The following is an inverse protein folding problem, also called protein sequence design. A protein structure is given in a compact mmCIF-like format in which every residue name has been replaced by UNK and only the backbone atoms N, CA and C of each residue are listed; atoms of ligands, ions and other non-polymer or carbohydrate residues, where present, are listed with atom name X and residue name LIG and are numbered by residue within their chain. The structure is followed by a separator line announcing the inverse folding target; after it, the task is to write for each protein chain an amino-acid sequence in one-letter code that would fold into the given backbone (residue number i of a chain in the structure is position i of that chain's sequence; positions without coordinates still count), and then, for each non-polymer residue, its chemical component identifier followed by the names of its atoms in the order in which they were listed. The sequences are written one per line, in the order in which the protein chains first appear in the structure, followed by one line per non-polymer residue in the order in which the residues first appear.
data_IF_004176616563
#
_entry.id   IF_004176616563
#
_cell.length_a   1.000
_cell.length_b   1.000
_cell.length_c   1.000
_cell.angle_alpha   90.00
_cell.angle_beta   90.00
_cell.angle_gamma   90.00
#
_symmetry.space_group_name_H-M   'P 1'
#
loop_
_entity.id
_entity.type
_entity.pdbx_description
1 polymer ?
#
# COMPACT_ATOMS: atom_id res chain seq x y z
N UNK A 1 28.47 -21.07 -3.68
CA UNK A 1 28.49 -20.12 -2.53
C UNK A 1 27.31 -20.68 -1.91
N UNK A 2 27.17 -21.09 -0.62
CA UNK A 2 25.80 -21.77 -0.18
C UNK A 2 25.18 -20.54 0.34
N UNK A 3 23.72 -21.52 0.04
CA UNK A 3 22.70 -21.00 0.33
C UNK A 3 22.06 -20.59 2.01
N UNK A 4 22.83 -21.22 2.75
CA UNK A 4 22.75 -20.92 4.11
C UNK A 4 22.87 -19.80 5.12
N UNK A 5 23.62 -18.99 4.46
CA UNK A 5 24.17 -17.62 5.13
C UNK A 5 23.33 -16.42 5.40
N UNK A 6 22.02 -16.39 4.80
CA UNK A 6 20.72 -15.50 5.38
C UNK A 6 19.69 -15.55 6.28
N UNK A 7 19.51 -16.63 7.35
CA UNK A 7 19.05 -16.36 8.51
C UNK A 7 19.06 -14.69 9.07
N UNK A 8 17.59 -13.62 8.82
CA UNK A 8 17.88 -12.85 9.44
C UNK A 8 18.10 -12.99 10.57
N UNK A 9 18.97 -12.36 11.59
CA UNK A 9 19.55 -11.84 12.89
C UNK A 9 18.21 -11.66 13.33
N UNK A 10 17.56 -12.44 14.62
CA UNK A 10 16.37 -11.89 15.29
C UNK A 10 16.70 -10.68 16.05
N UNK A 11 15.14 -9.59 16.03
CA UNK A 11 15.10 -8.63 16.48
C UNK A 11 15.26 -8.54 18.21
N UNK A 12 16.32 -7.22 18.67
CA UNK A 12 16.12 -7.33 19.99
C UNK A 12 14.71 -7.06 20.38
N UNK A 13 13.90 -7.63 21.18
CA UNK A 13 12.36 -7.58 22.04
C UNK A 13 13.07 -6.36 23.36
N UNK A 14 11.96 -5.49 23.39
CA UNK A 14 11.12 -5.06 22.25
C UNK A 14 10.83 -4.55 21.23
N UNK A 15 9.90 -4.81 20.07
CA UNK A 15 10.02 -3.85 18.93
C UNK A 15 9.03 -3.18 18.74
N UNK A 16 9.40 -1.60 18.11
CA UNK A 16 8.63 -0.66 17.54
C UNK A 16 8.32 -1.26 16.06
N UNK A 17 7.21 -1.48 15.60
CA UNK A 17 6.62 -1.50 14.36
C UNK A 17 6.00 -0.13 13.88
N UNK A 18 5.93 0.48 13.15
CA UNK A 18 5.53 1.60 12.89
C UNK A 18 5.22 1.48 10.83
N UNK A 19 3.98 2.36 11.30
CA UNK A 19 3.51 3.34 9.57
C UNK A 19 3.62 4.52 9.30
N UNK A 20 4.38 4.95 8.60
CA UNK A 20 4.69 6.95 8.86
C UNK A 20 3.96 7.45 7.73
N UNK A 21 3.11 7.53 7.58
CA UNK A 21 2.51 8.64 6.22
C UNK A 21 2.51 9.77 6.71
N UNK A 22 2.25 11.16 5.02
CA UNK A 22 2.01 12.19 5.29
C UNK A 22 1.18 12.91 6.48
N UNK A 23 0.18 12.15 7.24
CA UNK A 23 -1.08 12.48 8.05
C UNK A 23 -0.80 12.36 9.04
N UNK A 24 -0.39 11.09 9.46
CA UNK A 24 -0.51 10.29 10.37
C UNK A 24 0.79 9.10 10.93
N UNK A 25 1.38 8.88 11.97
CA UNK A 25 1.99 7.86 11.97
C UNK A 25 1.54 7.35 13.24
N UNK A 26 1.44 5.64 12.57
CA UNK A 26 0.75 4.80 13.56
C UNK A 26 1.65 3.69 14.63
N UNK A 27 2.10 3.67 15.27
CA UNK A 27 2.74 2.79 16.10
C UNK A 27 2.38 1.35 16.81
N UNK A 28 3.01 0.59 16.88
CA UNK A 28 2.35 -0.56 17.52
C UNK A 28 3.95 -1.13 18.63
N UNK A 29 3.91 -1.71 19.73
CA UNK A 29 4.62 -2.39 20.45
C UNK A 29 4.80 -3.94 20.53
N UNK A 30 5.93 -5.05 19.99
CA UNK A 30 5.94 -6.15 19.69
C UNK A 30 6.92 -6.78 20.79
N UNK A 31 6.23 -7.15 21.75
CA UNK A 31 6.99 -7.49 22.88
C UNK A 31 7.93 -8.92 23.03
N UNK A 32 7.35 -10.11 21.96
CA UNK A 32 7.78 -11.04 22.46
C UNK A 32 7.64 -12.05 20.78
N UNK A 33 7.81 -12.76 20.12
CA UNK A 33 7.18 -13.85 19.39
C UNK A 33 6.48 -14.28 19.37
N UNK A 34 5.59 -14.90 20.28
CA UNK A 34 4.22 -14.84 20.71
C UNK A 34 3.42 -14.44 20.87
N UNK A 35 3.23 -13.06 21.50
CA UNK A 35 2.00 -11.77 22.02
C UNK A 35 1.80 -11.27 20.77
N UNK A 36 0.25 -10.88 21.19
CA UNK A 36 -0.21 -9.72 20.13
C UNK A 36 0.51 -8.33 20.01
N UNK A 37 0.65 -7.49 19.32
CA UNK A 37 1.32 -6.20 19.41
C UNK A 37 0.69 -5.69 20.00
N UNK A 38 0.91 -4.67 20.92
CA UNK A 38 0.17 -3.21 21.96
C UNK A 38 0.23 -2.49 20.60
N UNK A 39 -1.02 -1.70 20.72
CA UNK A 39 -1.22 -0.68 19.53
C UNK A 39 -1.05 0.51 20.61
N UNK A 40 -0.45 1.24 19.63
CA UNK A 40 -0.03 2.81 20.56
C UNK A 40 -0.91 4.15 20.12
N UNK A 41 -1.21 4.98 21.16
CA UNK A 41 -1.40 6.10 20.13
C UNK A 41 -1.40 7.03 18.60
N UNK A 42 -2.14 6.87 17.94
CA UNK A 42 -1.28 7.36 16.46
C UNK A 42 -1.46 8.79 16.91
N UNK A 43 -0.41 9.04 16.11
CA UNK A 43 0.20 11.00 16.32
C UNK A 43 0.02 11.47 15.12
N UNK A 44 -0.54 12.43 14.59
CA UNK A 44 -0.48 13.88 13.58
C UNK A 44 1.15 13.63 13.76
N UNK A 45 1.36 13.56 12.04
CA UNK A 45 2.52 13.73 11.68
C UNK A 45 3.15 15.26 11.53
N UNK A 46 1.95 16.01 11.80
CA UNK A 46 2.42 17.73 11.63
C UNK A 46 2.31 18.64 13.26
N UNK A 47 1.88 17.17 14.27
CA UNK A 47 2.13 17.78 15.40
C UNK A 47 3.56 17.80 15.86
N UNK A 48 4.33 17.30 15.37
CA UNK A 48 5.79 16.70 15.58
C UNK A 48 6.33 17.30 14.80
N UNK A 49 7.57 17.65 15.07
CA UNK A 49 8.73 18.01 14.30
C UNK A 49 9.50 17.00 13.69
N UNK A 50 9.49 15.78 14.73
CA UNK A 50 10.11 14.51 13.63
C UNK A 50 9.65 13.25 14.10
N UNK A 51 9.95 12.56 13.57
CA UNK A 51 9.65 10.73 13.92
C UNK A 51 9.86 10.31 15.56
N UNK A 52 11.26 10.69 15.99
CA UNK A 52 11.74 10.41 17.33
C UNK A 52 11.08 11.27 18.38
N UNK A 53 10.50 12.20 18.21
CA UNK A 53 9.27 13.02 18.95
C UNK A 53 7.69 12.55 19.01
N UNK A 54 7.37 11.90 17.63
CA UNK A 54 5.84 11.21 17.79
C UNK A 54 6.16 9.79 18.24
N UNK A 55 6.91 9.48 18.29
CA UNK A 55 7.46 7.64 18.71
C UNK A 55 7.48 7.81 20.16
N UNK A 56 8.65 9.09 20.86
CA UNK A 56 8.27 9.35 22.40
C UNK A 56 7.04 9.66 23.28
N UNK A 57 5.99 10.30 22.10
CA UNK A 57 4.30 10.75 22.93
C UNK A 57 3.82 9.58 22.08
N UNK A 58 4.00 8.82 21.71
CA UNK A 58 2.82 7.72 22.06
C UNK A 58 3.82 6.82 22.89
N UNK A 59 4.20 6.72 23.09
CA UNK A 59 5.31 5.97 24.50
C UNK A 59 4.37 6.63 25.92
N UNK A 60 4.53 7.85 25.70
CA UNK A 60 4.30 8.67 27.10
C UNK A 60 2.97 8.55 27.86
N UNK A 61 2.80 7.93 28.70
CA UNK A 61 2.12 7.35 30.05
C UNK A 61 1.19 5.99 29.36
N UNK A 62 1.98 5.65 28.69
CA UNK A 62 1.89 4.22 28.78
C UNK A 62 2.74 3.32 29.41
N UNK A 63 1.49 2.25 29.89
CA UNK A 63 2.75 1.17 30.77
C UNK A 63 3.24 0.11 30.41
N UNK A 64 4.37 0.29 29.21
CA UNK A 64 4.99 -0.86 28.29
C UNK A 64 6.38 -0.34 28.26
N UNK A 65 7.57 -0.94 28.00
CA UNK A 65 8.78 -1.52 28.11
C UNK A 65 9.16 -0.88 27.02
N UNK A 66 10.15 -0.18 27.16
CA UNK A 66 10.92 0.73 26.07
C UNK A 66 11.59 -0.31 24.94
N UNK A 67 11.19 0.39 23.65
CA UNK A 67 11.30 -0.48 22.35
C UNK A 67 12.87 -0.79 22.86
N UNK A 68 13.44 -1.85 22.39
CA UNK A 68 14.96 -1.69 21.78
C UNK A 68 15.56 -2.29 20.70
N UNK A 69 14.26 -2.42 19.22
CA UNK A 69 14.46 -2.21 18.11
C UNK A 69 13.16 -1.51 17.81
N UNK A 70 13.81 -1.05 16.47
CA UNK A 70 12.31 -0.57 15.12
C UNK A 70 12.22 -1.03 14.23
N UNK A 71 10.89 -1.23 13.68
CA UNK A 71 10.79 -1.68 12.24
C UNK A 71 9.60 -0.54 11.47
N UNK A 72 10.24 0.61 10.68
CA UNK A 72 9.86 1.90 10.64
C UNK A 72 8.96 0.97 8.58
N UNK A 73 7.88 1.76 8.42
CA UNK A 73 7.30 1.69 6.75
C UNK A 73 7.10 3.21 6.74
N UNK A 74 7.51 3.80 5.74
CA UNK A 74 7.56 5.06 5.22
C UNK A 74 7.21 5.14 4.02
N UNK A 75 6.11 6.25 3.66
CA UNK A 75 6.05 6.43 2.22
C UNK A 75 6.91 6.96 0.94
N UNK A 76 7.32 6.42 0.53
CA UNK A 76 8.77 6.89 -0.35
C UNK A 76 9.55 6.02 -0.47
N UNK A 77 10.57 5.95 -1.44
CA UNK A 77 11.80 5.31 -1.75
C UNK A 77 12.97 5.47 -0.98
N UNK A 78 13.46 4.22 -0.23
CA UNK A 78 13.92 3.82 1.37
C UNK A 78 15.45 3.90 0.69
N UNK A 79 16.69 5.62 0.23
CA UNK A 79 17.24 5.18 0.26
C UNK A 79 18.42 6.21 0.42
N UNK A 80 19.72 5.36 1.42
CA UNK A 80 21.09 6.21 2.04
C UNK A 80 20.14 6.55 3.70
N UNK A 81 20.78 7.44 4.20
CA UNK A 81 20.94 7.52 5.79
C UNK A 81 19.93 8.59 6.05
N UNK A 82 19.51 9.20 4.95
CA UNK A 82 17.94 10.63 5.35
C UNK A 82 17.45 9.64 4.45
N UNK A 83 16.22 10.03 4.77
CA UNK A 83 14.74 9.15 3.83
C UNK A 83 13.96 10.71 4.32
N UNK A 84 13.78 11.26 3.37
CA UNK A 84 12.57 12.03 3.38
C UNK A 84 11.11 11.56 2.79
N UNK A 85 10.56 11.95 3.49
CA UNK A 85 9.05 11.72 3.27
C UNK A 85 8.25 12.42 2.31
N UNK A 86 7.38 11.99 1.03
CA UNK A 86 6.92 12.46 0.24
C UNK A 86 5.83 13.47 0.49
N UNK A 87 5.37 13.12 1.60
CA UNK A 87 3.74 13.82 1.75
C UNK A 87 4.30 14.60 3.37
N UNK A 88 5.30 14.61 4.35
CA UNK A 88 5.53 15.50 5.43
C UNK A 88 6.62 16.12 5.41
N UNK A 89 6.84 16.68 6.35
CA UNK A 89 8.00 17.48 6.39
C UNK A 89 8.86 16.68 7.40
N UNK A 90 9.01 15.92 7.61
CA UNK A 90 9.83 14.98 8.11
C UNK A 90 11.17 14.00 6.96
N UNK A 91 12.24 13.92 7.73
CA UNK A 91 13.34 13.24 7.29
C UNK A 91 13.48 12.46 8.55
N UNK A 92 13.67 10.84 8.47
CA UNK A 92 13.83 9.60 8.81
C UNK A 92 15.12 9.99 8.84
N UNK A 93 16.09 9.53 10.06
CA UNK A 93 17.56 9.29 10.05
C UNK A 93 17.72 8.33 11.03
N UNK A 94 17.78 7.22 10.81
CA UNK A 94 18.17 6.35 11.50
C UNK A 94 18.63 5.71 12.43
N UNK A 95 20.32 6.53 12.28
CA UNK A 95 21.28 6.74 13.26
C UNK A 95 20.72 7.45 14.42
N UNK A 96 19.75 8.56 14.04
CA UNK A 96 19.57 9.85 15.02
C UNK A 96 18.36 8.59 15.74
N UNK A 97 17.41 7.89 15.08
CA UNK A 97 16.68 7.01 15.97
C UNK A 97 17.19 5.78 16.47
N UNK A 98 18.06 5.44 16.60
CA UNK A 98 19.13 4.39 17.24
C UNK A 98 19.75 6.05 18.62
N UNK A 99 20.18 6.63 18.31
CA UNK A 99 20.67 7.44 19.74
C UNK A 99 19.72 8.46 20.60
N UNK A 100 18.86 8.78 19.63
CA UNK A 100 17.74 9.24 20.19
C UNK A 100 16.35 8.30 21.33
N UNK A 101 16.17 7.20 20.48
CA UNK A 101 15.97 6.52 21.59
C UNK A 101 15.99 5.52 22.23
N UNK A 102 17.56 5.47 21.83
CA UNK A 102 18.22 4.15 22.82
C UNK A 102 17.83 2.43 22.05
N UNK A 103 17.99 2.47 20.65
CA UNK A 103 17.44 1.51 20.10
C UNK A 103 19.02 0.66 19.71
N UNK A 104 18.58 -0.15 19.82
CA UNK A 104 19.91 -1.61 18.96
C UNK A 104 20.06 -1.83 17.44
N UNK A 105 18.54 -1.59 16.76
CA UNK A 105 18.98 -2.01 15.45
C UNK A 105 17.31 -0.77 15.21
N UNK A 106 17.38 -0.33 13.39
CA UNK A 106 16.53 0.04 12.73
C UNK A 106 16.02 -0.29 11.82
N UNK A 107 15.29 -0.89 11.03
CA UNK A 107 15.09 -1.17 10.03
C UNK A 107 13.92 -0.20 9.33
N UNK A 108 14.16 0.28 7.84
CA UNK A 108 13.53 1.19 7.62
C UNK A 108 12.97 0.19 6.22
N UNK A 109 11.83 0.00 5.74
CA UNK A 109 10.90 -0.51 4.55
C UNK A 109 9.62 0.68 3.74
N UNK A 110 9.64 0.10 2.53
CA UNK A 110 8.60 1.10 1.90
C UNK A 110 7.45 0.76 2.65
N UNK A 111 6.10 1.83 2.67
CA UNK A 111 4.67 1.46 3.15
C UNK A 111 4.21 0.11 2.25
N UNK A 112 4.33 0.12 1.10
CA UNK A 112 3.46 -0.91 0.37
C UNK A 112 4.54 -2.21 0.27
N UNK A 113 5.53 -2.30 0.94
CA UNK A 113 6.15 -3.34 1.03
C UNK A 113 5.74 -4.18 3.00
N UNK A 114 5.41 -2.96 3.58
CA UNK A 114 4.71 -3.11 5.09
C UNK A 114 3.65 -4.13 4.54
N UNK A 115 2.36 -3.44 3.72
CA UNK A 115 1.37 -3.70 3.48
C UNK A 115 1.71 -5.38 2.69
N UNK A 116 2.42 -5.34 1.96
CA UNK A 116 2.56 -6.59 1.29
C UNK A 116 3.06 -8.08 2.66
N UNK A 117 3.87 -7.16 3.40
CA UNK A 117 3.79 -8.30 4.57
C UNK A 117 2.74 -8.89 5.35
N UNK A 118 1.89 -7.87 5.55
CA UNK A 118 0.48 -8.59 5.95
C UNK A 118 -0.48 -9.77 5.32
N UNK A 119 -0.18 -9.39 3.98
CA UNK A 119 -1.16 -10.30 3.13
C UNK A 119 -1.12 -12.01 3.67
N UNK A 120 -0.22 -12.44 3.79
CA UNK A 120 -0.37 -13.87 4.36
C UNK A 120 -1.21 -14.22 5.71
N UNK A 121 -1.17 -12.75 6.76
CA UNK A 121 -2.16 -13.16 7.74
C UNK A 121 -3.67 -12.18 7.71
N UNK A 122 -4.07 -11.88 6.77
CA UNK A 122 -5.48 -11.50 6.37
C UNK A 122 -6.30 -12.77 6.42
N UNK A 123 -7.23 -12.39 6.87
CA UNK A 123 -8.60 -13.56 6.59
C UNK A 123 -9.71 -12.71 7.61
N UNK A 124 -10.82 -13.67 7.07
CA UNK A 124 -12.23 -13.00 7.96
C UNK A 124 -12.65 -11.64 7.46
N UNK A 125 -12.84 -10.91 8.93
CA UNK A 125 -13.42 -9.89 8.44
C UNK A 125 -12.31 -8.93 7.89
N UNK A 126 -11.10 -9.03 7.81
CA UNK A 126 -10.00 -7.86 7.47
C UNK A 126 -10.11 -8.39 5.63
N UNK A 127 -11.08 -8.60 5.23
CA UNK A 127 -10.72 -8.83 3.89
C UNK A 127 -12.61 -9.46 3.40
N UNK A 128 -13.09 -8.46 2.38
CA UNK A 128 -13.84 -8.54 0.94
C UNK A 128 -13.50 -9.41 -0.33
N UNK A 129 -14.10 -10.49 -0.59
CA UNK A 129 -13.86 -10.60 -1.86
C UNK A 129 -14.81 -10.45 -3.12
N UNK A 130 -13.90 -10.00 -3.86
CA UNK A 130 -15.28 -8.41 -5.30
C UNK A 130 -14.54 -9.32 -6.08
N UNK A 131 -14.41 -10.53 -6.30
CA UNK A 131 -14.62 -11.68 -7.66
C UNK A 131 -13.29 -12.65 -7.53
N UNK A 132 -13.60 -13.69 -8.58
CA UNK A 132 -12.86 -14.93 -8.25
C UNK A 132 -12.98 -16.29 -8.07
N UNK A 133 -11.84 -17.16 -8.05
CA UNK A 133 -11.95 -18.29 -7.66
C UNK A 133 -11.12 -18.59 -5.92
N UNK A 134 -10.92 -19.37 -5.28
CA UNK A 134 -10.25 -19.68 -4.10
C UNK A 134 -8.96 -19.36 -4.13
N UNK A 135 -8.48 -18.98 -2.90
CA UNK A 135 -6.66 -18.57 -2.99
C UNK A 135 -6.13 -19.70 -3.30
N UNK A 136 -5.24 -19.88 -4.00
CA UNK A 136 -4.18 -20.82 -3.96
C UNK A 136 -3.56 -20.59 -2.81
N UNK A 137 -3.26 -21.48 -1.71
CA UNK A 137 -2.23 -21.61 -0.52
C UNK A 137 -1.06 -21.50 -1.29
N UNK A 138 0.03 -21.09 -0.88
CA UNK A 138 1.44 -21.01 -0.77
C UNK A 138 1.45 -20.29 -2.77
N UNK A 139 0.83 -19.56 -3.13
CA UNK A 139 1.08 -18.97 -4.28
C UNK A 139 1.61 -17.62 -4.07
N UNK A 140 1.51 -16.49 -4.79
CA UNK A 140 1.79 -15.41 -5.10
C UNK A 140 0.59 -14.50 -4.90
N UNK A 141 1.18 -13.06 -3.73
CA UNK A 141 -0.26 -12.11 -3.78
C UNK A 141 0.36 -10.94 -4.60
N UNK A 142 -0.53 -9.98 -4.73
CA UNK A 142 -0.37 -8.64 -5.04
C UNK A 142 -0.87 -7.80 -4.19
N UNK A 143 -0.64 -6.66 -3.68
CA UNK A 143 -1.21 -5.57 -3.33
C UNK A 143 -0.99 -4.71 -3.98
N UNK A 144 -2.32 -3.27 -4.06
CA UNK A 144 -2.37 -2.44 -5.24
C UNK A 144 -3.46 -1.30 -4.14
N UNK A 145 -2.87 -0.54 -4.09
CA UNK A 145 -3.54 0.21 -3.33
C UNK A 145 -3.75 2.11 -3.86
N UNK A 146 -4.95 2.46 -4.16
CA UNK A 146 -4.79 4.09 -4.71
C UNK A 146 -5.35 4.66 -2.89
N UNK A 147 -4.16 5.97 -2.87
CA UNK A 147 -4.25 6.26 -1.73
C UNK A 147 -4.00 8.27 -2.07
N UNK A 148 -3.13 8.74 -1.44
CA UNK A 148 -3.05 9.94 -2.19
C UNK A 148 -1.78 9.98 -3.58
N UNK A 149 -1.07 8.53 -3.01
CA UNK A 149 -0.92 8.40 -4.42
C UNK A 149 -1.65 7.08 -5.01
N UNK A 150 -0.46 6.18 -5.76
CA UNK A 150 -1.14 4.98 -5.89
C UNK A 150 0.28 3.57 -5.96
N UNK A 151 0.25 2.96 -4.44
CA UNK A 151 1.31 1.86 -4.15
C UNK A 151 0.92 0.55 -4.64
N UNK A 152 1.86 0.01 -4.92
CA UNK A 152 1.88 -1.42 -5.11
C UNK A 152 2.87 -2.44 -4.70
N UNK A 153 2.90 -3.59 -4.40
CA UNK A 153 3.97 -4.58 -3.87
C UNK A 153 3.77 -5.62 -4.44
N UNK A 154 4.61 -6.62 -4.51
CA UNK A 154 4.36 -8.56 -4.71
C UNK A 154 4.29 -8.99 -3.24
N UNK A 155 3.85 -9.73 -3.00
CA UNK A 155 4.67 -10.87 -1.73
C UNK A 155 4.32 -12.09 -2.39
N UNK A 156 5.68 -12.83 -2.99
CA UNK A 156 5.99 -13.59 -3.45
C UNK A 156 6.34 -14.78 -2.72
N UNK A 157 6.12 -16.43 -2.78
CA UNK A 157 5.90 -17.31 -2.10
C UNK A 157 6.99 -18.28 -2.87
N UNK A 158 8.52 -18.35 -2.33
CA UNK A 158 8.79 -19.60 -2.75
C UNK A 158 10.37 -20.09 -1.61
N UNK A 159 10.11 -21.15 -2.05
CA UNK A 159 11.20 -22.04 -1.03
C UNK A 159 11.00 -22.08 0.46
N UNK A 160 9.21 -22.08 0.73
CA UNK A 160 8.94 -21.69 2.13
C UNK A 160 9.02 -20.82 2.66
N UNK A 161 9.46 -19.80 1.99
CA UNK A 161 9.26 -18.50 2.18
C UNK A 161 8.67 -17.14 1.71
N UNK A 162 8.23 -16.24 2.42
CA UNK A 162 7.33 -14.97 1.62
C UNK A 162 8.16 -13.85 1.70
N UNK A 163 8.31 -13.14 0.36
CA UNK A 163 9.56 -12.86 -0.14
C UNK A 163 8.83 -11.17 -0.43
N UNK A 164 8.93 -10.09 0.56
CA UNK A 164 7.97 -8.65 -0.34
C UNK A 164 9.04 -8.30 -1.52
N UNK A 165 8.17 -8.20 -2.68
CA UNK A 165 8.58 -7.27 -3.56
C UNK A 165 8.16 -6.16 -3.99
N UNK A 166 9.03 -4.83 -2.93
CA UNK A 166 8.56 -2.99 -3.35
C UNK A 166 8.63 -3.12 -4.56
N UNK A 167 7.96 -1.99 -5.23
CA UNK A 167 8.06 -1.42 -6.56
C UNK A 167 6.73 0.10 -6.66
N UNK A 168 7.60 0.34 -7.76
CA UNK A 168 7.13 2.18 -8.49
C UNK A 168 5.87 1.91 -9.25
N UNK A 169 4.71 0.38 -8.40
CA UNK A 169 4.05 0.23 -9.99
C UNK A 169 2.67 0.70 -10.33
N UNK A 170 2.53 2.22 -9.17
CA UNK A 170 1.55 3.30 -9.33
C UNK A 170 2.19 4.30 -10.85
N UNK A 171 3.43 4.30 -11.45
CA UNK A 171 4.09 5.05 -11.96
C UNK A 171 4.02 4.13 -13.51
N UNK A 172 3.42 2.37 -14.01
CA UNK A 172 3.10 2.30 -15.08
C UNK A 172 2.13 2.71 -15.90
N UNK A 173 2.14 2.98 -16.77
CA UNK A 173 1.44 3.67 -17.91
C UNK A 173 -0.08 2.98 -18.34
N UNK A 174 -0.64 3.82 -18.25
CA UNK A 174 -2.40 3.82 -18.77
C UNK A 174 -2.76 4.31 -19.94
N UNK A 175 -2.57 3.88 -20.67
CA UNK A 175 -3.48 4.37 -22.11
C UNK A 175 -4.87 4.00 -22.30
N UNK A 176 -5.46 4.51 -23.25
CA UNK A 176 -7.00 4.57 -23.46
C UNK A 176 -7.18 2.81 -24.15
N UNK A 177 -8.29 2.53 -23.58
CA UNK A 177 -8.72 0.99 -24.61
C UNK A 177 -9.86 0.64 -25.04
N UNK A 178 -10.94 1.90 -25.16
CA UNK A 178 -12.38 1.62 -25.67
C UNK A 178 -12.62 3.41 -26.21
N UNK A 179 -13.36 3.16 -27.75
CA UNK A 179 -13.75 4.61 -27.53
C UNK A 179 -13.81 5.52 -26.77
N UNK A 180 -14.71 5.67 -25.77
CA UNK A 180 -15.09 6.23 -24.54
C UNK A 180 -13.67 7.09 -23.82
N UNK A 181 -12.77 5.83 -23.74
CA UNK A 181 -11.45 6.48 -23.20
C UNK A 181 -10.58 7.47 -24.41
N UNK A 182 -10.55 7.09 -25.25
CA UNK A 182 -10.21 7.98 -26.64
C UNK A 182 -10.79 9.35 -27.05
N UNK A 183 -12.13 9.29 -26.37
CA UNK A 183 -12.87 10.95 -25.63
C UNK A 183 -11.98 11.60 -24.75
N UNK A 184 -11.57 10.72 -23.65
CA UNK A 184 -11.73 11.27 -22.12
C UNK A 184 -9.78 11.84 -21.56
N UNK A 185 -9.54 10.96 -22.44
CA UNK A 185 -7.57 10.56 -22.46
C UNK A 185 -7.08 12.00 -22.75
N UNK A 186 -7.27 12.59 -23.84
CA UNK A 186 -6.44 13.82 -24.29
C UNK A 186 -6.82 14.78 -23.85
N UNK A 187 -8.11 14.79 -22.63
CA UNK A 187 -7.97 15.45 -21.30
C UNK A 187 -7.11 15.46 -20.20
N UNK A 188 -6.81 14.33 -20.15
CA UNK A 188 -5.92 14.17 -18.87
C UNK A 188 -4.54 14.95 -18.91
N UNK A 189 -4.37 15.61 -17.44
CA UNK A 189 -3.06 16.00 -17.85
C UNK A 189 -1.21 15.20 -18.08
N UNK A 190 -0.98 15.63 -18.56
CA UNK A 190 0.36 14.90 -18.46
C UNK A 190 1.56 15.07 -17.78
N UNK A 191 2.10 13.96 -17.45
CA UNK A 191 3.58 14.39 -16.48
C UNK A 191 4.66 13.94 -16.92
N UNK A 192 5.34 14.59 -17.66
CA UNK A 192 6.46 14.21 -18.87
C UNK A 192 6.28 13.57 -19.55
N UNK A 193 5.07 14.06 -19.96
CA UNK A 193 4.52 13.72 -21.67
C UNK A 193 3.92 12.45 -21.63
N UNK A 194 3.75 11.91 -20.43
CA UNK A 194 3.22 10.38 -20.16
C UNK A 194 1.89 10.84 -18.97
N UNK A 195 1.01 9.49 -19.34
CA UNK A 195 -0.13 9.12 -18.29
C UNK A 195 0.26 8.08 -17.53
N UNK A 196 0.91 8.09 -16.65
CA UNK A 196 1.17 6.92 -15.39
C UNK A 196 -0.54 6.79 -14.71
N UNK A 197 -0.47 5.18 -14.31
CA UNK A 197 -1.77 4.92 -13.54
C UNK A 197 -2.03 5.71 -12.59
N UNK A 198 -0.80 6.51 -11.54
CA UNK A 198 -0.91 7.73 -10.50
C UNK A 198 -1.83 8.25 -10.79
N UNK A 199 -1.68 8.78 -12.10
CA UNK A 199 -1.94 10.06 -13.10
C UNK A 199 -3.90 10.35 -12.56
N UNK A 200 -4.23 9.30 -12.75
CA UNK A 200 -5.75 8.60 -12.91
C UNK A 200 -6.31 8.02 -11.41
N UNK A 201 -5.38 6.93 -10.70
CA UNK A 201 -6.09 5.82 -9.88
C UNK A 201 -5.01 6.40 -8.52
N UNK A 202 -5.58 7.58 -8.41
CA UNK A 202 -5.23 8.15 -7.08
C UNK A 202 -6.01 9.03 -6.59
N UNK A 203 -5.92 9.47 -4.92
CA UNK A 203 -6.85 10.71 -4.72
C UNK A 203 -6.90 12.11 -5.21
N UNK A 204 -5.54 12.11 -5.53
CA UNK A 204 -5.13 13.22 -6.39
C UNK A 204 -5.69 13.11 -7.96
N UNK A 205 -5.72 12.20 -8.28
CA UNK A 205 -6.16 11.43 -9.56
C UNK A 205 -7.22 11.60 -10.21
N UNK A 206 -8.38 11.82 -8.82
CA UNK A 206 -9.59 11.17 -9.37
C UNK A 206 -10.14 12.77 -10.01
N UNK A 207 -10.05 13.83 -8.82
CA UNK A 207 -10.42 15.13 -9.68
C UNK A 207 -9.79 15.31 -11.21
N UNK A 208 -8.56 15.00 -11.33
CA UNK A 208 -8.21 15.06 -12.39
C UNK A 208 -9.14 14.55 -13.81
N UNK A 209 -9.37 13.25 -13.26
CA UNK A 209 -10.02 12.26 -14.16
C UNK A 209 -11.52 13.03 -14.36
N UNK A 210 -12.49 13.33 -13.36
CA UNK A 210 -13.29 13.95 -13.22
C UNK A 210 -13.68 15.17 -14.00
N UNK A 211 -12.40 15.83 -14.06
CA UNK A 211 -11.94 16.88 -15.24
C UNK A 211 -12.18 16.32 -16.44
N UNK A 212 -11.50 15.42 -16.61
CA UNK A 212 -11.08 15.15 -18.12
C UNK A 212 -13.00 14.43 -18.82
N UNK A 213 -13.27 13.70 -18.03
CA UNK A 213 -14.98 13.31 -18.68
C UNK A 213 -15.71 14.65 -18.49
N UNK A 214 -15.53 15.53 -17.55
CA UNK A 214 -16.66 16.56 -18.13
C UNK A 214 -16.58 17.43 -19.10
N UNK A 215 -14.99 17.58 -19.49
CA UNK A 215 -14.88 18.16 -20.51
C UNK A 215 -14.86 17.40 -22.13
N UNK A 216 -14.77 16.47 -21.83
CA UNK A 216 -15.67 14.95 -23.18
C UNK A 216 -16.99 15.26 -23.04
N UNK A 217 -17.18 15.32 -21.93
CA UNK A 217 -18.82 15.49 -21.98
C UNK A 217 -19.81 17.31 -22.16
N UNK A 218 -18.71 17.82 -22.34
CA UNK A 218 -18.97 19.75 -22.93
C UNK A 218 -19.51 20.36 -21.79
N UNK A 219 -19.34 19.39 -20.36
CA UNK A 219 -19.67 20.00 -18.97
C UNK A 219 -18.51 20.59 -18.42
N UNK A 220 -18.70 21.43 -17.81
CA UNK A 220 -17.58 22.20 -16.73
C UNK A 220 -17.58 21.45 -15.36
N UNK A 221 -16.14 21.57 -15.68
CA UNK A 221 -15.22 20.87 -14.33
C UNK A 221 -15.86 21.68 -13.00
N UNK A 222 -16.29 21.14 -11.92
CA UNK A 222 -16.40 21.35 -11.02
C UNK A 222 -15.79 20.97 -9.30
N UNK A 223 -14.90 19.65 -9.77
CA UNK A 223 -14.85 18.50 -8.82
C UNK A 223 -13.79 19.15 -8.18
N UNK A 224 -13.06 19.34 -7.24
CA UNK A 224 -11.81 19.89 -6.59
C UNK A 224 -11.49 18.55 -5.35
N UNK A 225 -11.81 17.29 -5.09
CA UNK A 225 -11.53 16.65 -4.22
C UNK A 225 -11.90 14.96 -4.62
N UNK A 226 -11.87 13.95 -4.43
CA UNK A 226 -12.03 12.48 -4.17
C UNK A 226 -13.32 12.41 -3.49
N UNK A 227 -13.52 13.24 -2.33
CA UNK A 227 -14.88 13.07 -1.68
C UNK A 227 -15.92 13.50 -1.99
N UNK A 228 -15.76 14.97 -2.83
CA UNK A 228 -16.73 15.83 -3.84
C UNK A 228 -17.19 14.90 -4.69
N UNK A 229 -16.12 14.15 -5.57
CA UNK A 229 -16.98 13.23 -6.93
C UNK A 229 -17.54 12.06 -5.84
N UNK A 230 -17.25 11.04 -4.75
CA UNK A 230 -17.80 10.27 -4.39
C UNK A 230 -19.28 10.82 -3.72
N UNK A 231 -19.34 11.82 -3.11
CA UNK A 231 -20.34 11.90 -2.62
C UNK A 231 -21.78 12.68 -3.57
N UNK A 232 -21.07 13.01 -4.77
CA UNK A 232 -21.64 13.56 -6.13
C UNK A 232 -22.63 11.93 -6.66
N UNK A 233 -21.44 11.31 -7.16
CA UNK A 233 -21.79 10.09 -7.61
C UNK A 233 -22.80 9.89 -6.70
N UNK A 234 -22.91 9.38 -5.38
CA UNK A 234 -23.88 9.17 -4.55
C UNK A 234 -25.37 9.52 -4.75
N UNK A 235 -25.50 10.72 -5.26
CA UNK A 235 -26.37 11.64 -5.65
C UNK A 235 -27.11 11.41 -7.01
N UNK A 236 -26.58 11.29 -7.09
CA UNK A 236 -26.83 10.50 -8.92
C UNK A 236 -26.13 11.26 -10.24
N UNK A 237 -24.84 12.31 -9.36
CA UNK A 237 -24.47 13.12 -10.94
C UNK A 237 -23.88 12.02 -11.85
N UNK A 238 -24.12 12.46 -13.15
CA UNK A 238 -23.66 11.47 -14.35
C UNK A 238 -22.04 11.71 -14.02
N UNK A 239 -21.27 12.69 -14.39
CA UNK A 239 -20.09 12.61 -14.20
C UNK A 239 -19.56 12.32 -13.38
N UNK A 240 -20.00 12.69 -12.13
CA UNK A 240 -19.11 11.57 -11.12
C UNK A 240 -19.22 10.15 -10.89
N UNK A 241 -20.60 9.62 -11.52
CA UNK A 241 -20.80 8.40 -11.60
C UNK A 241 -19.70 7.58 -13.06
N UNK A 242 -20.34 8.44 -14.02
CA UNK A 242 -19.01 8.11 -15.05
C UNK A 242 -17.46 8.03 -14.34
N UNK A 243 -16.87 9.41 -13.80
CA UNK A 243 -15.96 8.96 -13.51
C UNK A 243 -15.57 7.75 -12.60
N UNK A 244 -15.96 7.17 -11.37
CA UNK A 244 -15.94 6.66 -11.01
C UNK A 244 -16.06 4.98 -11.43
N UNK A 245 -16.46 5.03 -12.32
CA UNK A 245 -16.64 3.63 -13.34
C UNK A 245 -15.88 3.45 -14.08
N UNK A 246 -15.22 4.84 -14.87
CA UNK A 246 -13.95 4.56 -15.39
C UNK A 246 -12.35 4.19 -14.73
N UNK A 247 -13.05 5.21 -13.31
CA UNK A 247 -11.52 4.83 -12.38
C UNK A 247 -11.93 2.90 -11.89
N UNK A 248 -12.68 2.97 -11.74
CA UNK A 248 -13.07 0.90 -11.35
C UNK A 248 -12.24 0.43 -12.18
N UNK A 249 -12.78 0.48 -13.68
CA UNK A 249 -12.42 -0.45 -14.77
C UNK A 249 -10.82 0.20 -14.65
N UNK A 250 -10.31 0.74 -14.97
CA UNK A 250 -9.31 1.53 -14.78
C UNK A 250 -8.06 0.64 -13.50
N UNK A 251 -8.69 0.43 -12.45
CA UNK A 251 -8.28 0.11 -11.61
C UNK A 251 -7.89 -1.84 -12.06
N UNK A 252 -9.20 -2.19 -12.24
CA UNK A 252 -9.32 -3.28 -12.58
C UNK A 252 -8.55 -3.84 -14.02
N UNK A 253 -7.65 -3.05 -14.69
CA UNK A 253 -6.94 -3.00 -16.04
C UNK A 253 -5.64 -3.60 -15.27
N UNK A 254 -5.18 -2.43 -14.45
CA UNK A 254 -4.20 -2.21 -13.53
C UNK A 254 -3.38 -3.20 -12.89
N UNK A 255 -4.77 -3.69 -11.90
CA UNK A 255 -4.43 -5.22 -10.90
C UNK A 255 -4.26 -6.40 -11.62
N UNK A 256 -5.09 -6.29 -13.20
CA UNK A 256 -5.61 -7.51 -13.97
C UNK A 256 -3.40 -7.73 -14.19
N UNK A 257 -2.64 -6.74 -15.07
CA UNK A 257 -1.52 -6.75 -15.10
C UNK A 257 -0.52 -7.01 -14.35
N UNK A 258 -0.51 -6.45 -12.92
CA UNK A 258 -0.14 -7.15 -11.83
C UNK A 258 -0.04 -8.63 -11.32
N UNK A 259 -1.72 -8.87 -11.85
CA UNK A 259 -1.89 -10.16 -11.07
C UNK A 259 -0.75 -11.49 -12.62
N UNK A 260 -1.25 -10.65 -13.28
CA UNK A 260 0.01 -11.89 -14.58
C UNK A 260 1.60 -11.25 -14.34
N UNK A 261 2.24 -10.51 -14.16
CA UNK A 261 3.47 -10.22 -13.97
C UNK A 261 4.02 -11.37 -12.61
N UNK A 262 2.83 -11.63 -11.81
CA UNK A 262 3.83 -12.05 -10.63
C UNK A 262 2.96 -13.63 -10.40
N UNK A 263 1.87 -13.87 -11.33
CA UNK A 263 0.64 -15.01 -11.33
C UNK A 263 0.45 -15.16 -9.73
N UNK A 264 -0.53 -14.21 -9.77
CA UNK A 264 -0.89 -14.09 -8.21
C UNK A 264 -2.13 -14.60 -7.89
N UNK A 265 -2.04 -15.95 -7.94
CA UNK A 265 -2.84 -17.04 -7.68
C UNK A 265 -3.51 -17.34 -6.49
N UNK A 266 -2.22 -16.58 -5.30
CA UNK A 266 -2.69 -16.25 -3.65
C UNK A 266 -3.72 -15.34 -3.40
N UNK A 267 -3.88 -14.29 -4.77
CA UNK A 267 -4.94 -13.00 -4.30
C UNK A 267 -4.40 -11.84 -4.70
N UNK A 268 -5.31 -11.41 -5.50
CA UNK A 268 -4.83 -9.48 -5.82
C UNK A 268 -5.28 -8.88 -4.04
N UNK A 269 -5.22 -7.98 -3.82
CA UNK A 269 -5.62 -7.31 -2.56
C UNK A 269 -5.64 -5.57 -3.20
N UNK A 270 -7.16 -5.16 -2.66
CA UNK A 270 -7.13 -4.02 -3.54
C UNK A 270 -7.27 -2.91 -1.79
N UNK A 271 -6.11 -2.03 -1.71
CA UNK A 271 -5.93 -1.37 -0.69
C UNK A 271 -6.30 0.42 -0.76
N UNK A 272 -6.09 0.88 0.16
CA UNK A 272 -5.89 2.31 0.08
C UNK A 272 -7.20 2.88 0.18
N UNK A 273 -7.18 4.15 1.14
CA UNK A 273 -8.67 4.78 1.70
C UNK A 273 -9.61 5.29 0.22
N UNK A 274 -9.16 5.42 -0.67
CA UNK A 274 -10.02 5.66 -1.87
C UNK A 274 -10.71 4.19 -2.47
N UNK A 275 -10.43 3.25 -2.06
CA UNK A 275 -10.85 2.18 -2.93
C UNK A 275 -11.68 1.63 -1.70
N UNK A 276 -11.78 1.95 -0.55
CA UNK A 276 -13.05 1.98 0.39
C UNK A 276 -14.19 2.66 0.48
N UNK A 277 -13.67 4.09 0.15
CA UNK A 277 -15.30 5.17 -0.26
C UNK A 277 -15.77 4.73 -1.69
N UNK A 278 -14.71 3.93 -2.52
CA UNK A 278 -15.31 3.98 -3.96
C UNK A 278 -15.95 1.95 -4.21
N UNK A 279 -16.10 1.33 -3.31
CA UNK A 279 -16.26 -0.07 -3.20
C UNK A 279 -17.58 -0.30 -3.35
N UNK A 280 -18.90 1.00 -3.79
CA UNK A 280 -19.73 -0.28 -4.56
C UNK A 280 -19.45 -0.12 -6.07
N UNK A 281 -18.98 1.07 -6.25
CA UNK A 281 -18.34 0.67 -8.01
C UNK A 281 -17.22 -0.18 -8.32
N UNK A 282 -16.51 -0.82 -7.46
CA UNK A 282 -15.51 -1.93 -7.65
C UNK A 282 -16.61 -3.08 -8.06
N UNK A 283 -17.52 -3.39 -6.77
CA UNK A 283 -18.32 -4.34 -6.61
C UNK A 283 -19.43 -4.62 -8.20
N UNK A 284 -19.58 -3.35 -8.53
CA UNK A 284 -20.66 -3.02 -9.90
C UNK A 284 -20.10 -4.21 -11.25
N UNK A 285 -18.87 -4.89 -11.24
CA UNK A 285 -18.30 -5.92 -12.32
C UNK A 285 -17.27 -5.13 -13.45
N UNK A 286 -17.50 -3.65 -13.91
CA UNK A 286 -16.50 -3.55 -14.66
C UNK A 286 -15.33 -3.45 -14.19
N UNK A 287 -14.82 -3.26 -12.90
CA UNK A 287 -13.83 -3.37 -12.33
C UNK A 287 -13.23 -5.12 -12.61
N UNK A 288 -14.29 -6.10 -12.34
CA UNK A 288 -13.57 -7.28 -12.29
C UNK A 288 -14.12 -7.50 -13.71
N UNK A 289 -14.47 -6.99 -14.74
CA UNK A 289 -14.41 -7.23 -15.90
C UNK A 289 -13.30 -6.65 -16.66
N UNK A 290 -12.70 -5.90 -16.46
CA UNK A 290 -11.62 -5.80 -16.95
C UNK A 290 -10.39 -5.97 -16.28
N UNK A 291 -10.57 -6.33 -15.15
CA UNK A 291 -9.42 -7.65 -14.57
C UNK A 291 -9.05 -8.66 -15.54
N UNK A 292 -10.29 -9.64 -15.59
CA UNK A 292 -10.11 -10.73 -16.27
C UNK A 292 -10.08 -10.47 -18.15
N UNK A 293 -10.35 -9.22 -18.62
CA UNK A 293 -9.73 -8.95 -20.18
C UNK A 293 -8.41 -8.84 -20.62
N UNK A 294 -7.48 -10.35 -19.81
CA UNK A 294 -5.99 -10.48 -20.30
C UNK A 294 -6.30 -11.12 -21.40
N UNK A 295 -6.63 -11.59 -22.72
CA UNK A 295 -6.42 -12.47 -23.37
C UNK A 295 -5.07 -12.93 -23.87
N UNK A 296 -4.75 -14.14 -24.16
CA UNK A 296 -5.38 -15.62 -23.85
C UNK A 296 -5.74 -15.77 -22.90
N UNK A 297 -5.54 -15.12 -21.50
CA UNK A 297 -5.22 -15.62 -20.22
C UNK A 297 -6.64 -15.65 -19.61
N UNK A 298 -7.93 -15.21 -20.14
CA UNK A 298 -9.17 -14.92 -19.59
C UNK A 298 -9.77 -15.68 -18.12
N UNK A 299 -9.37 -17.29 -18.67
CA UNK A 299 -9.79 -18.59 -17.80
C UNK A 299 -8.61 -18.16 -16.72
N UNK A 300 -7.51 -18.30 -16.71
CA UNK A 300 -6.73 -17.57 -15.08
C UNK A 300 -6.86 -16.66 -14.44
N UNK A 301 -7.01 -15.52 -15.07
CA UNK A 301 -7.85 -14.23 -14.49
C UNK A 301 -8.97 -14.56 -14.02
N UNK A 302 -10.11 -15.05 -14.46
CA UNK A 302 -11.23 -15.96 -13.72
C UNK A 302 -10.65 -16.34 -12.46
N UNK A 303 -10.16 -17.43 -12.52
CA UNK A 303 -9.51 -17.83 -11.32
C UNK A 303 -8.70 -17.17 -9.79
N UNK A 304 -8.30 -16.18 -10.19
CA UNK A 304 -7.54 -15.19 -9.24
C UNK A 304 -8.51 -14.57 -8.50
N UNK A 305 -8.77 -14.66 -7.39
CA UNK A 305 -9.18 -14.21 -5.86
C UNK A 305 -9.03 -12.53 -6.60
N UNK A 306 -9.90 -11.75 -6.13
CA UNK A 306 -9.47 -10.13 -5.34
C UNK A 306 -10.31 -9.84 -4.44
N UNK A 307 -9.84 -9.39 -3.01
CA UNK A 307 -10.06 -9.00 -2.75
C UNK A 307 -9.76 -7.53 -1.82
N UNK A 308 -10.83 -6.41 -1.31
CA UNK A 308 -11.17 -5.48 -0.48
C UNK A 308 -10.56 -5.42 0.60
N UNK A 309 -9.59 -4.94 1.23
CA UNK A 309 -9.04 -4.74 2.79
C UNK A 309 -9.33 -3.72 2.93
N UNK A 310 -10.41 -4.28 3.95
CA UNK A 310 -11.40 -3.39 5.43
C UNK A 310 -10.37 -3.52 6.71
N UNK A 311 -9.62 -3.80 6.77
CA UNK A 311 -8.17 -3.63 7.80
C UNK A 311 -7.95 -2.41 8.04
N UNK A 312 -7.97 -1.65 9.00
CA UNK A 312 -7.67 -0.38 9.56
C UNK A 312 -6.28 0.13 8.82
N UNK A 313 -5.52 -0.94 9.56
CA UNK A 313 -4.03 -0.86 9.83
C UNK A 313 -3.07 -2.38 9.34
N UNK A 314 -3.28 -2.50 8.06
CA UNK A 314 -2.50 -3.50 7.46
C UNK A 314 -1.31 -3.37 7.66
N UNK A 315 -0.55 -2.73 7.74
CA UNK A 315 0.83 -2.43 7.46
C UNK A 315 1.48 -2.50 8.88
N UNK A 316 0.97 -2.49 9.72
CA UNK A 316 1.36 -2.00 10.81
C UNK A 316 1.51 -3.50 11.40
N UNK A 317 0.38 -4.56 11.30
CA UNK A 317 0.12 -5.58 11.35
C UNK A 317 1.39 -6.56 10.31
N UNK A 318 1.68 -6.22 8.97
CA UNK A 318 2.37 -6.61 8.52
C UNK A 318 3.72 -7.03 8.91
N UNK A 319 4.23 -5.63 9.99
CA UNK A 319 5.64 -4.73 9.92
C UNK A 319 5.50 -5.98 11.22
N UNK A 320 4.52 -5.67 12.46
CA UNK A 320 4.78 -6.91 13.55
C UNK A 320 4.65 -8.63 13.40
N UNK A 321 3.82 -8.79 12.50
CA UNK A 321 4.62 -10.40 11.90
C UNK A 321 5.83 -10.45 11.52
N UNK A 322 5.85 -9.76 10.61
CA UNK A 322 7.90 -9.61 10.34
C UNK A 322 8.81 -9.69 11.45
N UNK A 323 8.63 -9.06 12.91
CA UNK A 323 9.31 -8.64 13.64
C UNK A 323 9.05 -10.05 14.21
N UNK A 324 7.91 -10.78 14.38
CA UNK A 324 7.83 -12.06 15.19
C UNK A 324 8.60 -12.97 14.62
N UNK A 325 8.16 -12.81 13.51
CA UNK A 325 8.48 -14.32 12.90
C UNK A 325 9.55 -14.13 11.34
N UNK A 326 10.99 -13.55 11.96
CA UNK A 326 11.41 -12.88 10.90
C UNK A 326 12.16 -14.12 9.35
N UNK A 327 11.99 -15.41 10.32
CA UNK A 327 12.50 -16.73 9.45
C UNK A 327 11.50 -16.57 8.40
N UNK A 328 10.23 -16.18 8.39
CA UNK A 328 8.94 -16.59 7.72
C UNK A 328 9.46 -15.50 6.28
N UNK A 329 9.91 -14.62 6.58
CA UNK A 329 9.87 -13.59 5.17
C UNK A 329 11.47 -13.38 4.97
N UNK A 330 11.81 -13.31 3.60
CA UNK A 330 12.88 -12.72 3.41
C UNK A 330 13.08 -11.84 2.78
N UNK A 331 13.18 -10.92 4.05
CA UNK A 331 13.29 -9.00 3.23
C UNK A 331 14.45 -8.73 3.51
N UNK A 332 14.19 -7.99 1.84
CA UNK A 332 15.59 -7.50 1.69
C UNK A 332 16.44 -5.87 2.15
N UNK A 333 16.92 -6.71 3.51
CA UNK A 333 17.76 -5.20 4.52
C UNK A 333 18.82 -4.62 4.20
N UNK A 334 19.58 -4.81 3.13
CA UNK A 334 20.85 -4.25 2.45
C UNK A 334 20.58 -2.96 2.32
N UNK A 335 21.42 -2.13 3.23
CA UNK A 335 21.32 -0.70 2.93
C UNK A 335 20.13 0.09 3.37
N UNK A 336 19.26 -1.07 4.18
CA UNK A 336 18.10 -0.16 5.31
C UNK A 336 17.75 -0.91 6.39
N UNK A 337 18.86 -1.19 6.96
CA UNK A 337 19.14 -1.65 8.60
C UNK A 337 20.43 -1.07 8.89
N UNK A 338 19.89 -0.50 10.10
CA UNK A 338 21.13 0.21 10.97
C UNK A 338 21.32 -0.64 12.26
N UNK A 339 22.32 -0.70 12.58
CA UNK A 339 22.40 -0.94 14.02
C UNK A 339 23.62 -0.10 14.97
N UNK A 340 23.33 0.33 16.24
CA UNK A 340 24.30 0.61 17.08
C UNK A 340 25.94 0.23 16.96
N UNK A 341 26.33 1.02 17.03
CA UNK A 341 27.70 0.54 16.96
C UNK A 341 28.19 -0.16 18.16
N UNK A 342 28.93 -1.21 18.58
CA UNK A 342 29.08 -1.56 19.81
C UNK A 342 30.18 -0.59 20.43
#
# INVERSE_FOLDING_TARGET
MSLTETRQRPFAFPVLVGDVGGTNARFALVLDEETPGIKLPSQPTAAHPDINAAIRACLEGQDVPAPRSAVIAVAGPVTGDRIPLTNASWVVEPLQMIAGLGLRDVVILNDFEAQALALPGLSGEDIEQIGGGEPLAGASKFVVGPGTGLGAAAMIYAADTWVPVPGEGGHVELGPVTPEDYEIWPHIPRNGGRIGAEEVLSGTGLPRLAGAVARARKAEPHFTSAADITQAANAGDPVAVETLEIFARCLGRVAGDFALSVLARGGVYIAGGVSSHIAPFLRKGGFRAAFEAKAPHAKLMASIPVFLIHHPNPAVDGLAAYARTPDRFAVGTKGRHWSAQD
#
